data_IF_721741040418
#
_entry.id   IF_721741040418
#
_cell.length_a   1.000
_cell.length_b   1.000
_cell.length_c   1.000
_cell.angle_alpha   90.00
_cell.angle_beta   90.00
_cell.angle_gamma   90.00
#
_symmetry.space_group_name_H-M   'P 1'
#
loop_
_entity.id
_entity.type
_entity.pdbx_description
1 polymer ?
#
# COMPACT_ATOMS: atom_id res chain seq x y z
N UNK A 1 -2.50 -0.33 21.54
CA UNK A 1 -1.19 -0.31 20.56
C UNK A 1 -0.05 -0.36 20.67
N UNK A 2 0.41 0.43 21.94
CA UNK A 2 1.78 -0.17 22.55
C UNK A 2 2.33 -1.79 22.71
N UNK A 3 1.23 -2.21 23.27
CA UNK A 3 1.83 -3.76 23.19
C UNK A 3 1.97 -4.46 21.66
N UNK A 4 1.47 -3.90 20.45
CA UNK A 4 1.76 -4.41 19.34
C UNK A 4 2.87 -4.33 19.12
N UNK A 5 3.54 -2.42 19.32
CA UNK A 5 4.73 -1.91 19.18
C UNK A 5 5.69 -2.98 19.58
N UNK A 6 4.91 -3.20 21.11
CA UNK A 6 6.61 -3.94 22.21
C UNK A 6 6.36 -5.68 21.49
N UNK A 7 5.07 -6.20 20.65
CA UNK A 7 5.46 -7.40 20.20
C UNK A 7 5.78 -7.44 18.83
N UNK A 8 6.39 -6.45 18.58
CA UNK A 8 6.94 -6.59 17.18
C UNK A 8 8.34 -5.59 16.81
N UNK A 9 8.81 -5.62 17.91
CA UNK A 9 10.01 -4.99 18.04
C UNK A 9 10.82 -5.48 18.65
N UNK A 10 12.19 -5.98 17.89
CA UNK A 10 12.98 -6.69 17.81
C UNK A 10 13.05 -7.88 17.45
N UNK A 11 11.98 -8.02 16.60
CA UNK A 11 11.09 -9.47 16.05
C UNK A 11 11.77 -9.68 14.13
N UNK A 12 12.98 -8.64 14.08
CA UNK A 12 12.57 -8.37 12.43
C UNK A 12 12.04 -8.31 11.67
N UNK A 13 10.53 -8.78 11.76
CA UNK A 13 9.42 -8.27 10.92
C UNK A 13 9.54 -6.87 10.15
N UNK A 14 9.84 -6.76 9.09
CA UNK A 14 9.68 -5.45 7.92
C UNK A 14 8.75 -4.96 7.53
N UNK A 15 7.53 -5.96 7.24
CA UNK A 15 6.51 -5.46 6.83
C UNK A 15 5.36 -5.87 7.42
N UNK A 16 4.32 -5.27 7.96
CA UNK A 16 3.06 -5.78 8.25
C UNK A 16 2.19 -5.42 7.44
N UNK A 17 1.01 -6.21 6.47
CA UNK A 17 0.05 -6.50 6.05
C UNK A 17 -1.01 -6.40 6.42
N UNK A 18 -2.46 -5.27 6.05
CA UNK A 18 -3.55 -5.77 6.30
C UNK A 18 -4.42 -5.24 5.72
N UNK A 19 -5.88 -5.40 6.55
CA UNK A 19 -6.57 -4.74 5.78
C UNK A 19 -8.03 -3.81 6.24
N UNK A 20 -9.29 -4.24 6.36
CA UNK A 20 -10.71 -4.00 7.05
C UNK A 20 -10.55 -2.57 7.19
N UNK A 21 -9.78 -1.88 6.71
CA UNK A 21 -10.39 -0.33 6.29
C UNK A 21 -9.99 -0.35 4.93
N UNK A 22 -11.07 -0.25 4.59
CA UNK A 22 -11.70 0.47 3.14
C UNK A 22 -10.54 1.23 2.29
N UNK A 23 -9.27 1.28 2.57
CA UNK A 23 -8.84 2.03 1.96
C UNK A 23 -7.08 1.70 1.65
N UNK A 24 -6.02 2.47 1.01
CA UNK A 24 -4.95 2.09 0.60
C UNK A 24 -3.86 2.21 0.94
N UNK A 25 -2.79 2.38 2.09
CA UNK A 25 -1.80 3.13 2.00
C UNK A 25 -0.40 2.50 2.46
N UNK A 26 0.56 3.26 2.32
CA UNK A 26 2.04 2.77 3.39
C UNK A 26 2.74 3.75 4.22
N UNK A 27 3.09 3.38 5.01
CA UNK A 27 3.56 3.94 5.93
C UNK A 27 5.03 2.75 6.60
N UNK A 28 5.34 3.76 7.66
CA UNK A 28 6.79 3.66 8.14
C UNK A 28 7.35 4.01 9.13
N UNK A 29 8.14 2.60 10.36
CA UNK A 29 8.01 3.64 11.66
C UNK A 29 9.68 3.52 11.91
N UNK A 30 10.46 3.97 11.76
CA UNK A 30 11.89 4.08 11.81
C UNK A 30 12.25 3.58 13.36
N UNK A 31 11.71 3.97 14.40
CA UNK A 31 12.33 3.19 15.76
C UNK A 31 12.04 1.54 15.47
N UNK A 32 10.95 1.35 15.00
CA UNK A 32 10.61 -0.31 14.65
C UNK A 32 11.29 -1.15 14.26
N UNK A 33 11.41 -0.51 12.52
CA UNK A 33 12.19 -1.11 11.82
C UNK A 33 11.13 -1.49 10.48
N UNK A 34 9.77 -1.14 10.46
CA UNK A 34 8.97 -1.80 10.54
C UNK A 34 7.94 -0.87 9.06
N UNK A 35 7.35 -1.47 7.74
CA UNK A 35 6.26 -0.98 6.82
C UNK A 35 5.01 -1.68 7.52
N UNK A 36 4.02 -0.58 7.83
CA UNK A 36 2.63 -0.22 7.80
C UNK A 36 1.77 -0.62 6.24
N UNK A 37 1.03 -1.64 6.07
CA UNK A 37 0.43 -1.25 4.78
C UNK A 37 -0.86 -1.98 5.11
N UNK A 38 -2.21 -0.96 4.63
CA UNK A 38 -3.56 -1.27 4.65
C UNK A 38 -3.53 -1.33 3.40
N UNK A 39 -4.22 -2.62 3.13
CA UNK A 39 -4.55 -3.48 1.92
C UNK A 39 -5.86 -3.96 1.86
N UNK A 40 -7.18 -2.63 2.18
CA UNK A 40 -8.71 -3.42 2.26
C UNK A 40 -9.70 -2.62 1.57
N UNK A 41 -9.03 -2.05 -0.01
CA UNK A 41 -9.66 -1.42 -1.29
C UNK A 41 -9.70 -2.50 -1.91
N UNK A 42 -9.87 -3.78 -1.66
CA UNK A 42 -9.95 -4.89 -2.92
C UNK A 42 -10.99 -5.36 -3.59
N UNK A 43 -11.90 -4.38 -3.60
CA UNK A 43 -13.18 -4.68 -4.19
C UNK A 43 -14.57 -5.24 -3.66
N UNK A 44 -14.46 -4.75 -2.34
CA UNK A 44 -15.68 -4.92 -1.02
C UNK A 44 -17.12 -3.72 -2.01
N UNK A 45 -17.52 -3.26 -0.60
CA UNK A 45 -18.78 -2.65 -0.74
C UNK A 45 -18.54 -0.98 -1.16
N UNK A 46 -17.34 -0.55 -0.36
CA UNK A 46 -17.14 0.61 -0.34
C UNK A 46 -15.44 0.49 -0.73
N UNK A 47 -14.85 1.69 -1.19
CA UNK A 47 -13.20 2.40 -1.12
C UNK A 47 -13.76 3.65 -0.94
N UNK A 48 -12.65 4.08 -0.23
CA UNK A 48 -12.10 5.71 0.54
C UNK A 48 -10.42 5.77 0.42
N UNK A 49 -10.60 6.69 0.90
CA UNK A 49 -8.86 7.05 0.62
C UNK A 49 -8.40 6.50 2.45
N UNK A 50 -7.71 5.98 2.51
CA UNK A 50 -7.09 5.50 3.89
C UNK A 50 -6.79 6.59 5.00
N UNK A 51 -7.44 5.94 6.38
CA UNK A 51 -7.18 6.93 6.88
C UNK A 51 -6.14 7.55 7.71
N UNK A 52 -5.73 8.72 7.73
CA UNK A 52 -4.58 9.50 8.31
C UNK A 52 -3.94 8.58 9.62
N UNK A 53 -2.95 8.83 9.85
CA UNK A 53 -2.20 8.41 11.60
C UNK A 53 -3.01 8.73 12.02
N UNK A 54 -3.23 7.65 13.28
CA UNK A 54 -3.98 8.47 14.51
C UNK A 54 -3.14 9.00 15.26
N UNK A 55 -3.19 9.78 16.01
CA UNK A 55 -2.44 11.12 17.13
C UNK A 55 -1.60 10.41 17.98
N UNK A 56 -2.56 8.86 18.59
CA UNK A 56 -1.12 8.04 19.20
C UNK A 56 -0.41 7.40 18.81
N UNK A 57 -0.15 7.47 17.16
CA UNK A 57 1.20 7.13 16.53
C UNK A 57 1.50 8.20 15.98
N UNK A 58 0.71 9.13 15.58
CA UNK A 58 2.32 10.42 15.07
C UNK A 58 3.44 10.53 15.38
N UNK A 59 3.95 10.01 16.79
CA UNK A 59 5.39 10.14 16.81
C UNK A 59 6.41 8.82 16.45
N UNK A 60 5.55 7.63 16.09
CA UNK A 60 6.22 6.35 15.95
C UNK A 60 6.32 5.62 14.42
N UNK A 61 5.16 6.99 13.84
CA UNK A 61 5.01 6.46 12.40
C UNK A 61 4.79 7.48 11.15
N UNK A 62 5.45 7.33 10.32
CA UNK A 62 5.26 8.50 9.15
C UNK A 62 4.54 7.61 7.90
N UNK A 63 3.72 8.74 7.05
CA UNK A 63 3.32 8.42 5.76
C UNK A 63 3.99 8.57 5.01
N UNK A 64 4.36 7.26 4.34
CA UNK A 64 4.94 7.19 2.60
C UNK A 64 4.43 7.53 1.55
N UNK A 65 2.94 6.84 1.68
CA UNK A 65 1.81 7.16 0.55
C UNK A 65 0.82 6.87 0.86
N UNK A 66 -0.51 7.65 0.49
CA UNK A 66 -1.95 7.12 0.47
C UNK A 66 -2.58 7.33 -0.96
N UNK A 67 -3.65 6.50 -1.16
CA UNK A 67 -4.06 5.94 -2.73
C UNK A 67 -5.44 7.06 -2.01
N UNK A 68 -5.72 7.97 -2.68
CA UNK A 68 -7.08 8.68 -3.03
C UNK A 68 -8.59 8.35 -2.76
N UNK A 69 -8.19 6.64 -3.23
CA UNK A 69 -9.57 5.79 -3.17
C UNK A 69 -10.47 5.73 -4.14
N UNK A 70 -9.93 6.46 -5.57
CA UNK A 70 -10.58 6.80 -6.64
C UNK A 70 -10.91 5.40 -7.08
N UNK A 71 -10.15 4.21 -7.09
CA UNK A 71 -10.29 3.17 -7.68
C UNK A 71 -9.99 1.87 -6.53
N UNK A 72 -10.54 0.89 -6.84
CA UNK A 72 -10.21 -0.63 -6.42
C UNK A 72 -8.69 -0.64 -6.80
N UNK A 73 -7.93 -1.89 -5.60
CA UNK A 73 -6.83 -2.30 -6.47
C UNK A 73 -6.18 -3.58 -4.90
N UNK A 74 -5.12 -3.51 -5.34
CA UNK A 74 -4.43 -4.42 -4.34
C UNK A 74 -3.00 -4.15 -4.56
N UNK A 75 -1.91 -4.54 -3.24
CA UNK A 75 -0.79 -4.69 -3.32
C UNK A 75 -0.13 -5.83 -3.44
N UNK A 76 0.72 -5.87 -4.04
CA UNK A 76 1.49 -7.12 -4.76
C UNK A 76 3.32 -6.87 -4.03
N UNK A 77 3.66 -7.84 -3.37
CA UNK A 77 4.82 -8.41 -2.92
C UNK A 77 5.66 -9.35 -3.51
N UNK A 78 6.93 -8.85 -3.73
CA UNK A 78 7.74 -9.72 -4.83
C UNK A 78 8.74 -10.30 -3.76
N UNK A 79 9.55 -11.55 -3.73
CA UNK A 79 10.87 -11.94 -3.29
C UNK A 79 12.21 -11.08 -3.18
N UNK A 80 12.01 -10.35 -4.41
CA UNK A 80 13.24 -9.20 -4.27
C UNK A 80 12.66 -7.98 -3.48
N UNK A 81 11.78 -7.57 -2.37
CA UNK A 81 10.79 -6.98 -1.59
C UNK A 81 10.62 -5.76 -2.05
N UNK A 82 10.00 -5.57 -3.41
CA UNK A 82 9.42 -4.65 -4.22
C UNK A 82 7.81 -4.68 -3.97
N UNK A 83 7.58 -3.91 -2.94
CA UNK A 83 5.96 -3.78 -2.83
C UNK A 83 5.23 -2.86 -4.03
N UNK A 84 4.16 -2.92 -4.43
CA UNK A 84 3.54 -2.47 -5.09
C UNK A 84 2.09 -2.30 -5.40
N UNK A 85 1.71 -0.95 -5.10
CA UNK A 85 0.25 -1.22 -5.20
C UNK A 85 -0.62 -0.97 -6.56
N UNK A 86 -1.66 -1.92 -7.36
CA UNK A 86 -2.21 -2.16 -8.82
C UNK A 86 -3.30 -1.60 -8.77
N UNK A 87 -3.89 -1.04 -9.62
CA UNK A 87 -5.49 -0.32 -9.75
C UNK A 87 -5.52 -0.32 -11.13
N UNK A 88 -6.77 -0.08 -11.40
CA UNK A 88 -7.46 -0.24 -12.91
C UNK A 88 -6.60 1.05 -13.67
N UNK A 89 -6.02 1.00 -15.29
CA UNK A 89 -5.68 2.35 -15.82
C UNK A 89 -7.10 2.75 -16.53
N UNK A 90 -6.47 3.70 -16.83
CA UNK A 90 -7.40 4.81 -17.74
C UNK A 90 -8.12 4.58 -18.78
N UNK A 91 -8.13 3.27 -19.11
CA UNK A 91 -8.65 2.38 -20.37
C UNK A 91 -10.28 1.63 -19.86
N UNK A 92 -10.13 1.61 -18.82
CA UNK A 92 -11.36 1.03 -18.24
C UNK A 92 -12.87 1.99 -17.76
N UNK A 93 -13.96 1.04 -18.31
CA UNK A 93 -15.20 1.68 -18.28
C UNK A 93 -16.22 0.82 -17.36
N UNK A 94 -16.47 0.91 -16.49
CA UNK A 94 -17.34 0.14 -15.28
C UNK A 94 -18.66 0.52 -16.70
N UNK A 95 -19.49 -0.83 -16.32
CA UNK A 95 -21.01 0.01 -16.54
C UNK A 95 -22.17 -1.64 -15.51
N UNK A 96 -23.35 -1.39 -15.67
CA UNK A 96 -24.28 -2.83 -14.95
C UNK A 96 -23.74 -3.99 -15.18
N UNK A 97 -23.40 -4.00 -16.59
CA UNK A 97 -23.51 -5.03 -17.35
C UNK A 97 -22.18 -5.13 -18.23
N UNK A 98 -21.38 -6.82 -17.80
CA UNK A 98 -19.88 -6.83 -17.96
C UNK A 98 -19.99 -7.01 -19.86
N UNK A 99 -20.82 -6.99 -20.34
CA UNK A 99 -20.92 -6.57 -21.83
C UNK A 99 -20.77 -5.38 -22.75
N UNK A 100 -21.25 -4.63 -20.96
CA UNK A 100 -20.75 -2.52 -21.68
C UNK A 100 -19.83 -2.05 -21.02
N UNK A 101 -18.93 -3.14 -20.48
CA UNK A 101 -17.80 -2.51 -19.53
C UNK A 101 -16.82 -2.62 -20.63
N UNK A 102 -15.94 -1.37 -20.58
CA UNK A 102 -14.88 -1.66 -21.23
C UNK A 102 -13.32 -1.89 -20.82
N UNK A 103 -12.64 -3.20 -20.91
CA UNK A 103 -11.78 -3.50 -20.46
C UNK A 103 -10.35 -2.70 -20.68
N UNK A 104 -9.49 -2.43 -19.72
CA UNK A 104 -8.70 -1.68 -19.22
C UNK A 104 -7.28 -2.71 -19.64
N UNK A 105 -6.35 -2.21 -18.90
CA UNK A 105 -5.07 -2.72 -18.25
C UNK A 105 -4.99 -2.54 -16.99
N UNK A 106 -3.56 -2.93 -16.24
CA UNK A 106 -3.20 -2.48 -15.13
C UNK A 106 -2.53 -1.52 -14.88
N UNK A 107 -2.88 -0.18 -13.76
CA UNK A 107 -1.78 0.69 -13.48
C UNK A 107 -0.95 0.44 -12.01
N UNK A 108 0.06 0.75 -11.86
CA UNK A 108 0.73 0.75 -10.78
C UNK A 108 0.95 2.38 -10.35
N UNK A 109 0.40 2.36 -9.31
CA UNK A 109 0.28 3.55 -8.10
C UNK A 109 1.46 4.07 -7.24
N UNK A 110 1.74 2.79 -6.51
CA UNK A 110 3.08 3.16 -5.83
C UNK A 110 3.98 2.22 -6.04
N UNK A 111 5.19 2.34 -5.98
CA UNK A 111 6.25 1.23 -5.69
C UNK A 111 7.56 1.56 -4.91
N UNK A 112 7.49 0.40 -3.77
CA UNK A 112 8.97 0.92 -3.00
C UNK A 112 9.25 -0.34 -2.36
N UNK A 113 10.98 -0.46 -2.23
CA UNK A 113 11.93 -1.13 -2.17
C UNK A 113 12.04 -1.75 -0.65
N UNK A 114 11.71 -2.45 0.21
CA UNK A 114 11.74 -2.53 1.57
C UNK A 114 12.99 -3.21 1.79
N UNK A 115 13.69 -2.99 2.77
CA UNK A 115 15.06 -3.44 2.55
C UNK A 115 14.66 -4.44 3.94
N UNK A 116 15.52 -5.06 4.15
CA UNK A 116 15.91 -6.36 5.70
C UNK A 116 17.01 -6.18 6.71
N UNK A 117 17.03 -4.83 6.72
CA UNK A 117 17.78 -4.43 7.82
C UNK A 117 17.12 -2.77 8.60
N UNK A 118 15.53 -3.25 8.40
CA UNK A 118 14.77 -2.30 9.26
C UNK A 118 14.90 -0.92 8.42
N UNK A 119 15.29 -0.44 7.35
CA UNK A 119 15.41 0.65 6.93
C UNK A 119 13.94 1.37 6.18
N UNK A 120 14.64 2.72 5.87
CA UNK A 120 12.86 2.90 5.40
C UNK A 120 12.84 2.45 4.30
N UNK A 121 14.16 2.47 3.38
CA UNK A 121 13.79 1.42 2.02
C UNK A 121 13.93 2.97 0.58
N UNK A 122 13.41 2.95 -0.26
CA UNK A 122 13.45 3.92 -1.02
C UNK A 122 11.87 4.07 -2.30
N UNK A 123 11.45 4.79 -3.29
CA UNK A 123 10.85 4.80 -4.09
C UNK A 123 11.63 3.64 -5.12
N UNK A 124 10.81 3.38 -5.72
CA UNK A 124 11.44 2.54 -7.35
C UNK A 124 11.71 3.73 -8.47
N UNK A 125 12.75 3.59 -8.42
CA UNK A 125 12.59 4.12 -10.06
C UNK A 125 11.88 3.55 -10.60
N UNK A 126 11.24 4.27 -11.69
CA UNK A 126 10.80 4.43 -12.54
C UNK A 126 12.11 3.95 -14.20
N UNK A 127 12.12 2.82 -14.31
CA UNK A 127 12.55 2.70 -15.43
C UNK A 127 12.30 3.16 -16.42
N UNK A 128 12.46 4.97 -17.15
CA UNK A 128 11.76 5.21 -18.01
C UNK A 128 12.08 4.21 -19.29
N UNK A 129 10.67 3.34 -19.55
CA UNK A 129 10.61 2.46 -20.53
C UNK A 129 11.62 2.78 -21.52
N UNK A 130 12.65 1.53 -21.46
CA UNK A 130 13.85 1.84 -22.40
C UNK A 130 13.19 2.00 -24.13
N UNK A 131 13.21 3.27 -24.75
CA UNK A 131 13.01 3.03 -25.86
C UNK A 131 13.00 1.84 -26.87
#
# INVERSE_FOLDING_TARGET
MQEWFDIINDTGVHLWLNGHTHGENHDYSSSLGVHFVDNGAGGGIIKESASGIPTYAEGYVENLWVYDGTEYGFFSLTASKKLQYHTADDKWSYAESFNSTSVGGVATKHCWYVPNDGGEGQECTSSSSSS
#
